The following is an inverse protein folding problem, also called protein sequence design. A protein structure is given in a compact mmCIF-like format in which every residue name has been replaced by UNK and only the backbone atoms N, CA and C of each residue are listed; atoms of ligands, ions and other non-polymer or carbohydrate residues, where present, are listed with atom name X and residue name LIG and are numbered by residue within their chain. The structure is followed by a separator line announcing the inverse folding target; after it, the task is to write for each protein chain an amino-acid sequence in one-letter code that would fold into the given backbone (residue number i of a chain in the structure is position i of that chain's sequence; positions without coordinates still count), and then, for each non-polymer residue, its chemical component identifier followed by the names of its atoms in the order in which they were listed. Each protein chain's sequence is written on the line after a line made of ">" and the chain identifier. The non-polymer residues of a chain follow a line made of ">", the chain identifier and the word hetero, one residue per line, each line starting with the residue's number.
data_IF_632356485963
#
_entry.id   IF_632356485963
#
_cell.length_a   1.000
_cell.length_b   1.000
_cell.length_c   1.000
_cell.angle_alpha   90.00
_cell.angle_beta   90.00
_cell.angle_gamma   90.00
#
_symmetry.space_group_name_H-M   'P 1'
#
loop_
_entity.id
_entity.type
_entity.pdbx_description
1 polymer ?
#
# COMPACT_ATOMS: atom_id res chain seq x y z
N UNK A 1 -19.49 -3.69 -14.32
CA UNK A 1 -19.31 -3.85 -15.96
C UNK A 1 -19.51 -2.96 -16.88
N UNK A 2 -21.09 -2.91 -16.67
CA UNK A 2 -22.22 -2.14 -17.39
C UNK A 2 -20.87 -0.76 -17.96
N UNK A 3 -21.06 -0.27 -16.50
CA UNK A 3 -20.33 1.53 -16.34
C UNK A 3 -19.03 1.51 -17.50
N UNK A 4 -17.88 0.74 -17.37
CA UNK A 4 -17.35 0.18 -18.07
C UNK A 4 -17.37 0.36 -19.69
N UNK A 5 -18.47 -0.95 -20.42
CA UNK A 5 -18.64 -0.92 -21.42
C UNK A 5 -19.91 0.28 -21.67
N UNK A 6 -20.26 1.01 -20.83
CA UNK A 6 -21.32 2.26 -21.79
C UNK A 6 -20.27 3.52 -21.44
N UNK A 7 -19.02 3.44 -20.91
CA UNK A 7 -18.04 5.03 -20.90
C UNK A 7 -16.92 4.24 -21.94
N UNK A 8 -16.84 3.25 -22.66
CA UNK A 8 -16.34 2.89 -23.89
C UNK A 8 -16.94 3.13 -25.11
N UNK A 9 -18.60 2.93 -24.73
CA UNK A 9 -18.77 3.20 -25.97
C UNK A 9 -19.29 4.60 -26.82
N UNK A 10 -18.96 5.86 -25.92
CA UNK A 10 -18.66 7.24 -25.45
C UNK A 10 -17.47 7.49 -26.55
N UNK A 11 -16.26 7.06 -26.35
CA UNK A 11 -15.02 7.59 -26.68
C UNK A 11 -14.57 6.31 -28.16
N UNK A 12 -13.73 7.41 -28.92
CA UNK A 12 -13.81 6.84 -30.21
C UNK A 12 -12.22 6.18 -30.06
N UNK A 13 -11.86 4.71 -30.34
CA UNK A 13 -10.45 4.13 -30.59
C UNK A 13 -10.08 3.91 -28.83
N UNK A 14 -11.29 3.03 -28.40
CA UNK A 14 -11.02 2.54 -27.26
C UNK A 14 -10.19 0.83 -27.11
N UNK A 15 -9.62 0.49 -26.41
CA UNK A 15 -9.04 -0.84 -25.71
C UNK A 15 -9.41 -1.18 -24.09
N UNK A 16 -10.27 -2.20 -24.54
CA UNK A 16 -10.22 -2.75 -22.74
C UNK A 16 -9.02 -3.86 -22.39
N UNK A 17 -8.43 -3.30 -21.61
CA UNK A 17 -7.48 -4.27 -20.62
C UNK A 17 -7.77 -4.66 -19.41
N UNK A 18 -7.80 -6.07 -19.22
CA UNK A 18 -8.25 -6.25 -18.04
C UNK A 18 -7.58 -7.57 -17.00
N UNK A 19 -7.70 -7.49 -16.31
CA UNK A 19 -7.09 -8.46 -15.15
C UNK A 19 -8.45 -9.16 -14.44
N UNK A 20 -9.76 -9.32 -15.38
CA UNK A 20 -10.49 -10.19 -14.49
C UNK A 20 -10.54 -11.94 -14.04
N UNK A 21 -10.30 -11.81 -12.86
CA UNK A 21 -9.76 -13.23 -11.91
C UNK A 21 -11.34 -14.36 -12.40
N UNK A 22 -12.67 -13.66 -11.95
CA UNK A 22 -13.63 -14.64 -12.24
C UNK A 22 -13.90 -15.07 -13.55
N UNK A 23 -14.48 -15.52 -13.58
CA UNK A 23 -14.54 -16.61 -15.17
C UNK A 23 -15.72 -15.86 -15.83
N UNK A 24 -16.94 -15.74 -14.98
CA UNK A 24 -18.49 -15.70 -15.69
C UNK A 24 -18.16 -13.98 -15.74
N UNK A 25 -17.93 -12.89 -15.08
CA UNK A 25 -17.30 -11.94 -15.05
C UNK A 25 -16.45 -11.43 -16.55
N UNK A 26 -15.24 -12.20 -16.49
CA UNK A 26 -14.91 -12.46 -17.62
C UNK A 26 -15.67 -12.34 -19.18
N UNK A 27 -16.05 -13.61 -19.22
CA UNK A 27 -17.06 -14.05 -20.47
C UNK A 27 -18.10 -13.22 -20.53
N UNK A 28 -18.62 -12.59 -19.78
CA UNK A 28 -19.30 -11.39 -19.54
C UNK A 28 -18.99 -10.23 -20.30
N UNK A 29 -17.75 -9.44 -19.63
CA UNK A 29 -17.01 -8.82 -20.48
C UNK A 29 -17.11 -8.41 -21.97
N UNK A 30 -16.03 -9.95 -21.96
CA UNK A 30 -15.36 -10.30 -23.57
C UNK A 30 -16.87 -10.28 -24.42
N UNK A 31 -17.96 -10.94 -23.96
CA UNK A 31 -19.66 -10.94 -25.01
C UNK A 31 -19.81 -9.45 -25.07
N UNK A 32 -19.95 -8.80 -24.19
CA UNK A 32 -20.52 -6.86 -24.77
C UNK A 32 -19.27 -6.40 -25.12
N UNK A 33 -18.46 -6.18 -24.95
CA UNK A 33 -17.20 -5.91 -26.00
C UNK A 33 -16.96 -5.66 -27.69
N UNK A 34 -17.61 -7.73 -27.65
CA UNK A 34 -17.36 -7.66 -28.84
C UNK A 34 -18.54 -7.81 -29.79
N UNK A 35 -20.17 -7.46 -28.51
CA UNK A 35 -20.97 -6.88 -29.27
C UNK A 35 -21.09 -5.44 -29.78
N UNK A 36 -20.39 -4.45 -29.38
CA UNK A 36 -20.16 -3.11 -29.53
C UNK A 36 -18.61 -3.32 -30.19
N UNK A 37 -17.97 -3.86 -30.68
CA UNK A 37 -16.80 -3.61 -31.13
C UNK A 37 -15.79 -3.02 -30.50
N UNK A 38 -15.43 -3.54 -29.82
CA UNK A 38 -14.21 -2.80 -28.81
C UNK A 38 -13.30 -4.29 -28.60
N UNK A 39 -12.32 -3.80 -29.02
CA UNK A 39 -11.27 -4.60 -28.94
C UNK A 39 -11.00 -4.76 -27.48
N UNK A 40 -10.98 -5.69 -26.72
CA UNK A 40 -9.94 -6.19 -25.24
C UNK A 40 -9.16 -7.60 -25.40
N UNK A 41 -8.21 -7.22 -24.49
CA UNK A 41 -7.29 -8.12 -24.35
C UNK A 41 -6.91 -8.63 -22.24
N UNK A 42 -7.27 -10.12 -21.97
CA UNK A 42 -6.98 -10.69 -21.40
C UNK A 42 -5.65 -10.49 -20.63
N UNK A 43 -5.15 -9.47 -19.54
CA UNK A 43 -3.32 -9.60 -19.37
C UNK A 43 -2.73 -10.68 -18.97
N UNK A 44 -3.84 -11.25 -17.58
CA UNK A 44 -3.26 -12.56 -17.18
C UNK A 44 -3.30 -13.69 -17.41
N UNK A 45 -4.83 -13.84 -17.71
CA UNK A 45 -5.37 -15.40 -17.96
C UNK A 45 -4.17 -16.45 -19.15
N UNK A 46 -3.21 -15.66 -19.72
CA UNK A 46 -2.69 -16.25 -20.58
C UNK A 46 -1.98 -16.98 -19.55
N UNK A 47 -1.09 -16.49 -19.19
CA UNK A 47 0.32 -16.42 -18.30
C UNK A 47 -0.24 -17.17 -16.73
N UNK A 48 -1.87 -16.82 -16.58
CA UNK A 48 -2.03 -17.93 -15.26
C UNK A 48 -2.22 -19.50 -15.86
N UNK A 49 -2.98 -19.44 -17.06
CA UNK A 49 -3.09 -20.64 -18.11
C UNK A 49 -1.39 -21.85 -18.13
N UNK A 50 -0.33 -21.05 -18.30
CA UNK A 50 0.76 -21.78 -18.69
C UNK A 50 1.05 -21.49 -17.46
N UNK A 51 1.26 -21.03 -16.44
CA UNK A 51 1.78 -21.43 -14.78
C UNK A 51 1.36 -22.45 -14.42
N UNK A 52 -0.11 -22.59 -14.70
CA UNK A 52 -0.82 -23.84 -14.05
C UNK A 52 -0.42 -25.38 -14.67
N UNK A 53 -0.60 -24.82 -16.04
CA UNK A 53 0.67 -26.36 -16.59
C UNK A 53 1.67 -26.83 -16.09
N UNK A 54 2.31 -25.85 -16.21
CA UNK A 54 3.63 -25.63 -15.89
C UNK A 54 4.10 -26.65 -14.06
N UNK A 55 3.30 -26.38 -13.40
CA UNK A 55 3.19 -26.69 -11.47
C UNK A 55 2.15 -27.42 -11.82
N UNK A 56 1.72 -27.96 -12.47
CA UNK A 56 0.80 -29.25 -12.57
C UNK A 56 -0.52 -29.12 -11.31
N UNK A 57 -0.98 -27.43 -10.93
CA UNK A 57 -1.75 -27.06 -10.20
C UNK A 57 -2.71 -26.10 -11.11
N UNK A 58 -4.03 -26.38 -10.50
CA UNK A 58 -5.15 -25.60 -11.54
C UNK A 58 -5.04 -24.19 -10.65
N UNK A 59 -5.54 -23.18 -11.20
CA UNK A 59 -5.60 -22.22 -10.72
C UNK A 59 -6.65 -21.45 -9.96
N UNK A 60 -7.08 -21.30 -8.59
CA UNK A 60 -8.13 -21.14 -7.85
C UNK A 60 -9.33 -20.17 -7.94
N UNK A 61 -8.58 -19.27 -9.22
CA UNK A 61 -9.20 -18.14 -9.49
C UNK A 61 -10.21 -17.69 -8.83
N UNK A 62 -9.68 -17.42 -7.44
CA UNK A 62 -10.62 -16.21 -6.56
C UNK A 62 -9.72 -15.23 -6.39
N UNK A 63 -11.25 -13.90 -7.14
CA UNK A 63 -10.96 -12.94 -6.36
C UNK A 63 -10.66 -12.47 -5.24
N UNK A 64 -9.06 -11.43 -4.93
CA UNK A 64 -8.52 -11.17 -3.55
C UNK A 64 -7.90 -12.61 -2.96
N UNK A 65 -8.05 -13.47 -3.60
CA UNK A 65 -7.16 -15.10 -2.52
C UNK A 65 -6.05 -14.84 -2.22
N UNK A 66 -5.38 -13.64 -2.64
CA UNK A 66 -3.78 -13.99 -1.98
C UNK A 66 -3.60 -12.69 -0.70
N UNK A 67 -4.98 -12.08 -0.35
CA UNK A 67 -4.95 -11.21 0.90
C UNK A 67 -6.46 -11.22 1.27
N UNK A 68 -7.13 -11.70 2.32
CA UNK A 68 -8.20 -11.42 3.15
C UNK A 68 -8.33 -10.08 3.48
N UNK A 69 -9.48 -9.17 2.37
CA UNK A 69 -9.12 -8.01 3.07
C UNK A 69 -9.83 -8.14 4.44
N UNK A 70 -8.86 -8.58 5.54
CA UNK A 70 -9.59 -8.33 6.68
C UNK A 70 -9.30 -6.81 7.72
N UNK A 71 -9.34 -6.97 9.06
CA UNK A 71 -9.36 -6.00 9.77
C UNK A 71 -7.75 -6.02 9.77
N UNK A 72 -6.87 -6.67 9.53
CA UNK A 72 -5.70 -6.55 10.01
C UNK A 72 -5.20 -6.05 8.81
N UNK A 73 -5.07 -6.20 7.12
CA UNK A 73 -5.46 -5.90 6.06
C UNK A 73 -5.37 -4.12 6.13
N UNK A 74 -6.28 -3.61 6.76
CA UNK A 74 -6.95 -2.32 6.49
C UNK A 74 -5.89 -1.89 7.88
N UNK A 75 -5.70 -2.02 8.59
CA UNK A 75 -5.14 -1.39 9.96
C UNK A 75 -3.47 -1.45 9.49
N UNK A 76 -3.28 -2.12 8.54
CA UNK A 76 -1.57 -2.36 7.85
C UNK A 76 -1.45 -1.23 7.41
N UNK A 77 -2.64 -1.12 6.07
CA UNK A 77 -2.98 -0.11 5.50
C UNK A 77 -3.29 1.53 5.91
N UNK A 78 -3.52 1.40 6.88
CA UNK A 78 -4.14 2.84 7.65
C UNK A 78 -2.35 3.25 8.06
N UNK A 79 -1.69 1.97 8.98
CA UNK A 79 -0.13 2.59 9.29
C UNK A 79 0.69 2.68 8.83
N UNK A 80 0.82 2.12 7.31
CA UNK A 80 1.54 2.88 5.98
C UNK A 80 1.22 4.21 6.00
N UNK A 81 0.14 4.37 5.32
CA UNK A 81 -0.03 5.90 5.18
C UNK A 81 -0.01 6.66 6.14
N UNK A 82 -0.06 6.36 7.36
CA UNK A 82 -0.08 7.19 8.53
C UNK A 82 1.69 7.42 8.77
N UNK A 83 2.25 6.63 8.62
CA UNK A 83 3.76 6.19 8.68
C UNK A 83 4.41 7.29 7.53
N UNK A 84 4.07 7.40 5.97
CA UNK A 84 4.59 8.37 4.79
C UNK A 84 4.39 9.52 5.08
N UNK A 85 2.99 10.14 5.77
CA UNK A 85 2.95 11.20 5.93
C UNK A 85 3.75 11.96 7.27
N UNK A 86 4.22 10.94 8.22
CA UNK A 86 4.82 11.49 9.23
C UNK A 86 6.30 11.13 9.13
N UNK A 87 6.75 11.16 8.41
CA UNK A 87 8.12 11.07 7.76
C UNK A 87 8.97 12.38 7.73
N UNK A 88 10.20 12.21 8.30
CA UNK A 88 11.18 13.25 8.34
C UNK A 88 10.46 14.39 8.98
N UNK A 89 9.99 14.71 9.99
CA UNK A 89 9.21 15.56 10.83
C UNK A 89 8.33 16.38 10.27
N UNK A 90 7.52 16.17 8.84
CA UNK A 90 6.74 16.84 8.45
C UNK A 90 5.20 17.27 8.88
N UNK A 91 5.14 15.96 9.69
CA UNK A 91 3.42 16.51 10.55
C UNK A 91 4.18 16.45 11.81
N UNK A 92 4.02 17.31 13.03
CA UNK A 92 4.68 16.63 14.51
C UNK A 92 3.17 17.36 15.36
N UNK A 93 2.03 17.42 14.82
CA UNK A 93 0.88 17.85 15.68
C UNK A 93 -0.04 17.18 16.26
N UNK A 94 -0.04 15.97 15.34
CA UNK A 94 -1.00 14.86 16.29
C UNK A 94 0.38 13.06 16.09
N UNK A 95 0.97 13.91 17.20
CA UNK A 95 2.44 12.46 17.50
C UNK A 95 1.82 11.59 18.58
N UNK A 96 0.19 12.00 19.56
CA UNK A 96 -0.50 11.11 20.00
C UNK A 96 -1.22 10.20 19.27
N UNK A 97 -0.97 10.30 17.88
CA UNK A 97 -2.11 8.75 17.39
C UNK A 97 -0.71 7.84 16.69
N UNK A 98 0.37 8.19 17.07
CA UNK A 98 1.39 7.52 16.96
C UNK A 98 1.46 6.24 17.77
N UNK A 99 1.83 4.78 17.45
CA UNK A 99 1.59 4.33 18.36
C UNK A 99 3.44 4.59 18.84
N UNK A 100 4.38 4.64 17.58
CA UNK A 100 5.85 4.54 18.28
C UNK A 100 6.30 6.29 17.08
N UNK A 101 7.12 7.06 18.08
CA UNK A 101 7.78 7.79 17.40
C UNK A 101 9.31 7.30 17.80
N UNK A 102 10.33 7.69 16.23
CA UNK A 102 11.62 7.27 16.34
C UNK A 102 12.10 9.20 16.27
N UNK A 103 13.22 8.65 17.03
CA UNK A 103 13.82 9.92 17.22
C UNK A 103 15.41 9.54 17.04
N UNK A 104 16.26 10.54 15.86
CA UNK A 104 17.77 9.90 15.96
C UNK A 104 17.70 10.89 14.78
N UNK A 105 19.41 11.44 14.76
CA UNK A 105 20.09 11.99 13.81
C UNK A 105 19.64 11.26 12.77
N UNK A 106 20.50 12.25 11.12
CA UNK A 106 19.91 11.61 9.71
C UNK A 106 21.42 10.24 9.86
N UNK A 107 20.64 9.33 8.83
CA UNK A 107 21.28 8.48 8.71
C UNK A 107 21.32 7.07 9.77
N UNK A 108 20.07 7.09 10.87
CA UNK A 108 20.12 6.42 11.99
C UNK A 108 19.04 5.22 11.63
N UNK A 109 18.88 5.09 10.01
CA UNK A 109 17.89 4.05 9.74
C UNK A 109 16.69 4.33 9.92
N UNK A 110 16.35 5.42 10.40
CA UNK A 110 14.74 6.10 10.93
C UNK A 110 13.27 5.45 9.92
N UNK A 111 13.56 6.44 8.71
CA UNK A 111 12.54 5.81 7.68
C UNK A 111 12.37 4.13 7.44
N UNK A 112 14.05 3.64 7.17
CA UNK A 112 13.20 2.31 6.63
C UNK A 112 13.02 1.47 8.26
N UNK A 113 13.24 1.72 9.24
CA UNK A 113 13.06 1.28 10.38
C UNK A 113 11.46 1.70 10.22
N UNK A 114 10.82 2.97 10.56
CA UNK A 114 9.30 3.27 10.48
C UNK A 114 8.35 2.72 9.24
N UNK A 115 9.13 2.23 8.24
CA UNK A 115 8.41 1.47 7.46
C UNK A 115 8.55 -0.16 7.88
N UNK A 116 9.25 -0.68 7.72
CA UNK A 116 9.37 -2.01 8.84
C UNK A 116 8.11 -1.98 9.93
N UNK A 117 8.00 -1.09 10.80
CA UNK A 117 6.78 -1.62 11.84
C UNK A 117 5.41 -0.67 11.12
N UNK A 118 5.20 -0.13 10.27
CA UNK A 118 4.27 -0.04 9.56
C UNK A 118 3.65 -0.97 9.22
N UNK A 119 4.55 -1.52 8.38
CA UNK A 119 3.97 -3.08 7.08
C UNK A 119 3.38 -4.27 8.51
N UNK A 120 4.17 -3.93 9.98
CA UNK A 120 2.90 -4.97 11.01
C UNK A 120 2.04 -3.97 11.42
N UNK A 121 1.67 -3.24 11.39
CA UNK A 121 0.36 -2.35 11.82
C UNK A 121 0.54 -1.52 12.81
N UNK A 122 1.61 -0.99 13.03
CA UNK A 122 2.01 -0.08 14.08
C UNK A 122 2.01 1.31 12.93
N UNK A 123 1.37 2.66 13.82
CA UNK A 123 1.39 3.71 12.93
C UNK A 123 2.94 4.95 13.77
N UNK A 124 3.97 4.62 13.07
CA UNK A 124 4.76 5.45 12.97
C UNK A 124 5.24 6.74 13.08
N UNK A 125 5.68 7.80 13.77
CA UNK A 125 6.35 8.70 13.44
C UNK A 125 7.73 9.44 13.17
N UNK A 126 8.31 9.63 12.44
CA UNK A 126 9.83 10.10 12.36
C UNK A 126 10.35 11.31 13.05
N UNK A 127 11.13 11.58 13.93
CA UNK A 127 11.24 12.82 14.09
C UNK A 127 13.01 12.87 13.80
N UNK A 128 13.33 13.62 12.95
CA UNK A 128 15.20 14.30 12.78
C UNK A 128 15.21 15.24 14.16
N UNK A 129 16.95 14.70 14.74
CA UNK A 129 17.75 15.67 15.54
C UNK A 129 18.09 16.26 14.58
N UNK A 130 17.70 17.72 14.75
CA UNK A 130 18.64 18.83 13.79
C UNK A 130 19.99 19.03 14.99
N UNK A 131 21.20 19.39 14.83
CA UNK A 131 22.21 20.12 15.51
C UNK A 131 21.47 22.00 15.79
N UNK A 132 21.41 22.13 17.20
CA UNK A 132 21.15 23.53 17.37
C UNK A 132 19.68 23.50 17.23
N UNK A 133 18.78 23.02 16.85
CA UNK A 133 16.78 22.69 16.84
C UNK A 133 16.60 22.08 18.21
N UNK A 134 15.80 22.58 18.79
CA UNK A 134 14.86 21.90 19.78
C UNK A 134 13.71 21.01 19.23
N UNK A 135 13.61 19.54 20.16
CA UNK A 135 12.55 18.92 19.69
C UNK A 135 11.12 19.03 19.64
N UNK A 136 10.05 19.20 18.61
CA UNK A 136 9.38 19.45 18.98
C UNK A 136 8.22 19.75 20.27
N UNK A 137 7.90 20.22 20.62
CA UNK A 137 7.11 20.66 21.73
C UNK A 137 5.90 19.40 21.58
N UNK A 138 5.33 19.29 20.99
CA UNK A 138 4.22 18.32 20.87
C UNK A 138 4.84 16.89 21.52
N UNK A 139 6.24 16.50 20.88
CA UNK A 139 6.77 15.26 21.69
C UNK A 139 7.23 15.45 23.08
N UNK A 140 7.54 16.70 23.65
CA UNK A 140 7.80 17.23 24.99
C UNK A 140 6.62 17.32 25.36
N UNK A 141 5.70 17.12 25.00
CA UNK A 141 4.43 16.90 26.16
C UNK A 141 3.76 15.73 25.72
N UNK A 142 3.92 14.92 24.70
CA UNK A 142 3.35 13.65 25.20
C UNK A 142 3.89 12.65 24.86
N UNK A 143 6.01 12.44 25.16
CA UNK A 143 6.80 11.50 25.47
C UNK A 143 5.92 10.44 26.86
N UNK A 144 5.39 10.68 27.40
CA UNK A 144 4.34 9.80 28.32
C UNK A 144 3.53 8.72 28.02
N UNK A 145 2.61 8.71 27.05
CA UNK A 145 1.70 8.73 26.13
C UNK A 145 2.05 8.03 25.14
N UNK A 146 3.29 8.30 24.52
CA UNK A 146 3.65 7.35 22.92
C UNK A 146 4.95 6.80 23.64
N UNK A 147 5.12 5.92 22.78
CA UNK A 147 6.73 4.79 23.06
C UNK A 147 7.35 5.41 22.26
N UNK A 148 8.57 6.64 22.60
CA UNK A 148 9.36 7.12 22.03
C UNK A 148 11.03 5.71 22.32
N UNK A 149 11.64 6.15 20.77
CA UNK A 149 12.69 5.44 20.24
C UNK A 149 13.57 6.43 20.25
N UNK A 150 14.75 6.32 20.58
CA UNK A 150 16.34 7.35 19.91
C UNK A 150 16.75 6.13 19.11
N UNK A 151 17.60 6.67 18.06
CA UNK A 151 18.17 5.44 17.27
C UNK A 151 19.44 6.48 17.07
N UNK A 152 20.39 5.41 17.65
CA UNK A 152 21.97 6.27 17.06
C UNK A 152 22.58 5.75 16.33
N UNK A 153 23.45 6.25 16.33
CA UNK A 153 24.88 5.11 14.97
C UNK A 153 26.17 5.36 15.81
N UNK A 154 27.01 4.40 15.63
CA UNK A 154 28.08 4.35 16.00
C UNK A 154 28.98 5.70 15.62
N UNK A 155 29.66 6.04 16.42
CA UNK A 155 30.80 7.45 15.89
C UNK A 155 31.73 7.32 14.89
N UNK A 156 32.23 5.99 15.15
CA UNK A 156 33.05 5.50 14.02
C UNK A 156 32.96 4.76 12.47
N UNK A 157 31.63 5.26 12.09
CA UNK A 157 31.06 4.55 10.94
C UNK A 157 30.84 5.73 9.86
#
# INVERSE_FOLDING_TARGET
>A
MDKIISKSKLEKNVIILYTVVDNELSKYLVSEAKKNNIANFEVLGNLISDFSKLLGQEATRIPSGQHALDKEYYKRIEAVQFTMTHDDGKIVNDLEKSDVVLVGISRTSKTPTSIYLANRGYKVSNIPVIQNKSLPDSLIKNYKKTFVVGLICDANR
#
